data_IF_622771485666
#
_entry.id   IF_622771485666
#
_cell.length_a   1.000
_cell.length_b   1.000
_cell.length_c   1.000
_cell.angle_alpha   90.00
_cell.angle_beta   90.00
_cell.angle_gamma   90.00
#
_symmetry.space_group_name_H-M   'P 1'
#
loop_
_entity.id
_entity.type
_entity.pdbx_description
1 polymer ?
#
# COMPACT_ATOMS: atom_id res chain seq x y z
N UNK A 1 -54.48 9.76 -10.82
CA UNK A 1 -53.07 8.80 -10.60
C UNK A 1 -51.76 9.11 -11.25
N UNK A 2 -51.02 9.19 -10.45
CA UNK A 2 -49.86 9.82 -11.06
C UNK A 2 -48.27 10.43 -10.01
N UNK A 3 -49.27 11.00 -9.06
CA UNK A 3 -47.84 11.63 -8.27
C UNK A 3 -46.64 10.76 -7.19
N UNK A 4 -47.62 9.09 -6.90
CA UNK A 4 -46.80 8.29 -6.44
C UNK A 4 -46.04 7.68 -7.24
N UNK A 5 -45.91 7.62 -8.80
CA UNK A 5 -44.93 6.71 -9.14
C UNK A 5 -43.92 7.95 -9.28
N UNK A 6 -43.98 9.18 -9.47
CA UNK A 6 -42.64 9.85 -9.54
C UNK A 6 -42.08 10.19 -8.53
N UNK A 7 -42.95 9.89 -7.22
CA UNK A 7 -42.32 9.86 -5.90
C UNK A 7 -41.10 8.62 -5.67
N UNK A 8 -41.66 7.58 -6.01
CA UNK A 8 -40.91 5.93 -6.11
C UNK A 8 -39.51 6.10 -6.74
N UNK A 9 -39.45 6.99 -8.28
CA UNK A 9 -39.14 7.14 -8.76
C UNK A 9 -37.48 7.80 -8.60
N UNK A 10 -37.85 8.71 -7.74
CA UNK A 10 -36.91 10.03 -7.02
C UNK A 10 -36.33 9.55 -6.14
N UNK A 11 -36.91 8.65 -5.23
CA UNK A 11 -36.34 7.72 -4.14
C UNK A 11 -35.50 6.44 -4.90
N UNK A 12 -35.53 5.74 -5.96
CA UNK A 12 -34.85 5.35 -6.52
C UNK A 12 -33.34 5.95 -6.66
N UNK A 13 -33.73 7.12 -7.65
CA UNK A 13 -32.60 8.06 -8.23
C UNK A 13 -31.77 8.35 -7.06
N UNK A 14 -32.28 8.46 -6.15
CA UNK A 14 -31.35 9.55 -4.98
C UNK A 14 -30.63 8.03 -4.27
N UNK A 15 -31.03 6.90 -4.30
CA UNK A 15 -30.44 5.36 -3.83
C UNK A 15 -29.52 5.10 -4.56
N UNK A 16 -29.59 5.10 -6.18
CA UNK A 16 -28.28 4.37 -6.96
C UNK A 16 -27.20 5.91 -6.93
N UNK A 17 -27.59 7.35 -6.70
CA UNK A 17 -27.27 8.11 -6.24
C UNK A 17 -26.03 8.04 -5.21
N UNK A 18 -26.05 8.31 -4.70
CA UNK A 18 -25.47 7.63 -2.91
C UNK A 18 -25.03 6.06 -2.88
N UNK A 19 -24.84 5.08 -3.98
CA UNK A 19 -24.67 4.23 -3.87
C UNK A 19 -23.23 4.10 -4.98
N UNK A 20 -23.57 4.93 -5.97
CA UNK A 20 -22.39 5.48 -7.06
C UNK A 20 -21.46 6.32 -6.46
N UNK A 21 -21.80 7.02 -5.38
CA UNK A 21 -20.91 8.05 -4.64
C UNK A 21 -19.83 6.82 -3.80
N UNK A 22 -20.27 6.06 -3.11
CA UNK A 22 -19.87 5.07 -2.38
C UNK A 22 -18.83 4.37 -2.64
N UNK A 23 -19.26 3.52 -3.99
CA UNK A 23 -18.51 3.16 -4.93
C UNK A 23 -17.17 3.92 -5.90
N UNK A 24 -17.44 4.98 -5.97
CA UNK A 24 -16.08 6.31 -6.24
C UNK A 24 -15.33 6.03 -5.51
N UNK A 25 -15.72 6.16 -3.96
CA UNK A 25 -14.96 6.66 -3.12
C UNK A 25 -14.34 5.15 -2.94
N UNK A 26 -14.73 4.33 -3.04
CA UNK A 26 -13.64 3.23 -2.99
C UNK A 26 -12.98 2.66 -3.95
N UNK A 27 -13.08 3.58 -4.99
CA UNK A 27 -12.11 3.18 -6.32
C UNK A 27 -11.41 4.00 -6.01
N UNK A 28 -11.59 5.35 -5.15
CA UNK A 28 -10.59 6.39 -4.91
C UNK A 28 -9.50 6.06 -4.12
N UNK A 29 -9.66 4.95 -3.15
CA UNK A 29 -9.13 4.51 -2.22
C UNK A 29 -8.27 3.29 -2.86
N UNK A 30 -8.58 2.77 -3.42
CA UNK A 30 -7.45 1.87 -5.00
C UNK A 30 -6.57 2.37 -5.72
N UNK A 31 -7.20 3.42 -6.10
CA UNK A 31 -5.77 4.64 -7.21
C UNK A 31 -5.19 5.35 -6.15
N UNK A 32 -5.21 5.15 -4.89
CA UNK A 32 -4.36 5.46 -4.40
C UNK A 32 -2.90 5.27 -4.29
N UNK A 33 -1.99 5.16 -5.19
CA UNK A 33 -0.80 5.02 -4.68
C UNK A 33 -0.08 5.31 -3.57
N UNK A 34 -0.60 4.09 -2.13
CA UNK A 34 0.09 3.38 -1.33
C UNK A 34 1.60 3.42 -2.00
N UNK A 35 2.84 4.13 -1.41
CA UNK A 35 3.75 3.78 -1.81
C UNK A 35 3.84 2.38 -1.00
N UNK A 36 3.19 1.29 -1.71
CA UNK A 36 3.30 0.18 -1.55
C UNK A 36 5.17 0.01 -1.42
N UNK A 37 5.60 0.30 -0.27
CA UNK A 37 6.91 -0.33 0.40
C UNK A 37 6.49 -2.28 -0.14
N UNK A 38 7.63 -2.40 -0.81
CA UNK A 38 7.43 -4.02 -1.38
C UNK A 38 8.51 -4.71 -0.41
N UNK A 39 7.98 -4.80 0.49
CA UNK A 39 7.95 -5.77 1.50
C UNK A 39 8.57 -6.65 0.99
N UNK A 40 8.50 -7.26 0.75
CA UNK A 40 8.79 -8.69 -0.07
C UNK A 40 10.44 -8.68 -0.43
N UNK A 41 10.63 -7.68 -1.32
CA UNK A 41 11.70 -7.41 -2.21
C UNK A 41 13.03 -7.20 -1.29
N UNK A 42 12.29 -6.38 -0.46
CA UNK A 42 13.44 -5.55 0.83
C UNK A 42 13.37 -6.87 1.45
N UNK A 43 13.23 -7.77 2.24
CA UNK A 43 13.34 -9.13 2.89
C UNK A 43 14.21 -9.97 1.97
N UNK A 44 13.86 -10.06 0.38
CA UNK A 44 14.56 -10.95 0.10
C UNK A 44 15.89 -10.27 -0.27
N UNK A 45 16.21 -8.85 -0.60
CA UNK A 45 17.70 -8.03 -0.12
C UNK A 45 18.48 -8.55 1.05
N UNK A 46 17.10 -8.22 2.37
CA UNK A 46 17.97 -8.31 3.89
C UNK A 46 19.06 -10.11 3.43
N UNK A 47 18.12 -11.03 2.70
CA UNK A 47 18.47 -12.35 3.19
C UNK A 47 19.99 -12.38 2.64
N UNK A 48 19.58 -12.04 0.73
CA UNK A 48 20.91 -12.24 0.55
C UNK A 48 22.10 -11.55 0.76
N UNK A 49 21.66 -10.45 1.29
CA UNK A 49 23.23 -9.64 1.80
C UNK A 49 23.68 -10.55 3.49
N UNK A 50 22.68 -11.52 3.86
CA UNK A 50 23.05 -11.52 5.24
C UNK A 50 23.88 -12.97 4.47
N UNK A 51 23.69 -13.58 3.62
CA UNK A 51 23.70 -15.17 2.98
C UNK A 51 25.52 -14.62 2.42
N UNK A 52 25.96 -13.58 1.97
CA UNK A 52 26.72 -12.78 1.57
C UNK A 52 27.95 -12.51 2.63
N UNK A 53 27.32 -11.87 3.54
CA UNK A 53 28.53 -11.85 4.90
C UNK A 53 28.59 -13.04 5.48
N UNK A 54 27.89 -14.11 5.80
CA UNK A 54 28.17 -15.38 6.08
C UNK A 54 29.11 -16.63 5.35
N UNK A 55 29.19 -16.11 4.08
CA UNK A 55 30.34 -16.48 3.15
C UNK A 55 31.64 -15.78 2.99
N UNK A 56 31.42 -14.68 3.88
CA UNK A 56 32.81 -13.43 3.81
C UNK A 56 33.43 -12.60 2.63
N UNK A 57 31.88 -12.86 1.99
CA UNK A 57 32.38 -11.97 0.27
C UNK A 57 32.01 -10.50 0.35
N UNK A 58 31.36 -9.96 1.33
CA UNK A 58 31.79 -8.66 1.87
C UNK A 58 32.02 -8.59 3.52
N UNK A 59 32.33 -7.72 3.80
CA UNK A 59 32.66 -6.99 4.82
C UNK A 59 31.56 -7.03 6.37
N UNK A 60 31.85 -6.71 7.23
CA UNK A 60 31.08 -5.84 8.42
C UNK A 60 30.25 -4.55 8.18
N UNK A 61 31.22 -3.93 7.79
CA UNK A 61 31.18 -2.21 7.22
C UNK A 61 30.27 -2.28 6.24
N UNK A 62 30.32 -2.96 4.90
CA UNK A 62 29.21 -3.11 4.20
C UNK A 62 28.08 -3.47 4.24
N UNK A 63 28.25 -4.89 5.28
CA UNK A 63 26.99 -5.52 5.82
C UNK A 63 26.16 -4.60 6.63
N UNK A 64 26.69 -3.79 7.10
CA UNK A 64 26.20 -2.96 8.31
C UNK A 64 25.43 -1.72 7.16
N UNK A 65 25.89 -1.37 6.48
CA UNK A 65 25.83 -0.08 5.58
C UNK A 65 24.66 -0.57 4.86
N UNK A 66 24.30 -1.66 4.09
CA UNK A 66 23.41 -1.97 3.51
C UNK A 66 22.04 -2.34 4.10
N UNK A 67 22.20 -3.36 5.34
CA UNK A 67 21.41 -3.61 6.15
C UNK A 67 20.60 -2.48 6.34
N UNK A 68 21.05 -1.24 7.00
CA UNK A 68 20.87 0.01 7.61
C UNK A 68 19.59 0.43 6.04
N UNK A 69 20.17 0.37 5.34
CA UNK A 69 19.50 0.89 4.16
C UNK A 69 17.88 0.10 3.96
N UNK A 70 18.29 -1.05 4.01
CA UNK A 70 16.77 -2.13 3.88
C UNK A 70 15.68 -1.70 4.99
N UNK A 71 16.67 -1.17 6.27
CA UNK A 71 15.83 -1.17 7.22
C UNK A 71 15.09 0.51 7.55
N UNK A 72 15.76 1.38 6.62
CA UNK A 72 14.85 2.67 6.75
C UNK A 72 14.09 2.64 5.62
N UNK A 73 14.24 1.78 4.48
CA UNK A 73 13.48 1.50 3.78
C UNK A 73 11.69 0.73 4.60
N UNK A 74 12.23 -0.23 5.04
CA UNK A 74 11.56 -0.69 5.73
C UNK A 74 10.48 0.10 6.48
N UNK A 75 11.27 1.12 7.04
CA UNK A 75 10.49 1.89 8.41
C UNK A 75 10.83 1.64 9.23
N UNK A 76 11.97 0.65 9.60
CA UNK A 76 11.87 0.00 11.05
C UNK A 76 13.16 0.48 11.61
N UNK A 77 13.58 1.38 10.99
CA UNK A 77 15.20 2.20 11.54
C UNK A 77 14.33 3.65 10.92
N UNK A 78 14.71 4.67 12.19
CA UNK A 78 14.44 5.76 11.92
C UNK A 78 16.24 6.47 12.11
N UNK A 79 16.95 6.85 11.12
CA UNK A 79 17.83 7.65 11.31
C UNK A 79 17.34 9.05 11.54
N UNK A 80 16.68 9.73 13.00
CA UNK A 80 16.43 11.05 12.80
C UNK A 80 17.35 12.03 13.15
#
# INVERSE_FOLDING_TARGET
MGAESFQKRERERRRQERNAERREKRQQRKDTPSEEIDTDALMERFRLLSEQHAAGVIDAETYEAERLEIFVALGLDSTD
#
